data_IF_737287323619
#
_entry.id   IF_737287323619
#
_cell.length_a   1.000
_cell.length_b   1.000
_cell.length_c   1.000
_cell.angle_alpha   90.00
_cell.angle_beta   90.00
_cell.angle_gamma   90.00
#
_symmetry.space_group_name_H-M   'P 1'
#
loop_
_entity.id
_entity.type
_entity.pdbx_description
1 polymer ?
#
# COMPACT_ATOMS: atom_id res chain seq x y z
N UNK A 1 25.68 5.80 4.60
CA UNK A 1 24.96 5.56 3.21
C UNK A 1 25.87 6.24 1.78
N UNK A 2 26.13 5.64 0.64
CA UNK A 2 26.53 6.49 -0.12
C UNK A 2 25.42 7.20 -0.93
N UNK A 3 25.70 8.33 -1.88
CA UNK A 3 24.54 9.50 -2.09
C UNK A 3 23.48 8.59 -2.99
N UNK A 4 24.32 7.78 -4.05
CA UNK A 4 23.29 7.14 -4.69
C UNK A 4 22.58 5.93 -4.42
N UNK A 5 22.84 5.35 -2.86
CA UNK A 5 22.09 4.62 -2.50
C UNK A 5 20.86 5.32 -2.17
N UNK A 6 21.48 5.93 -1.52
CA UNK A 6 20.40 7.19 -0.69
C UNK A 6 18.96 7.84 -1.00
N UNK A 7 19.37 8.17 -3.08
CA UNK A 7 18.66 8.90 -3.62
C UNK A 7 18.00 7.82 -4.51
N UNK A 8 18.62 6.28 -4.71
CA UNK A 8 17.55 4.88 -5.00
C UNK A 8 16.31 4.52 -3.94
N UNK A 9 17.00 5.16 -3.16
CA UNK A 9 15.74 4.28 -1.66
C UNK A 9 14.52 5.33 -1.76
N UNK A 10 14.73 6.79 -1.63
CA UNK A 10 13.96 8.04 -1.97
C UNK A 10 12.89 7.75 -3.27
N UNK A 11 13.33 7.54 -4.40
CA UNK A 11 12.61 7.12 -5.46
C UNK A 11 12.05 5.75 -5.44
N UNK A 12 12.45 4.86 -4.37
CA UNK A 12 11.12 3.78 -4.10
C UNK A 12 10.41 3.83 -3.44
N UNK A 13 10.52 4.97 -2.16
CA UNK A 13 9.46 5.50 -1.63
C UNK A 13 8.62 6.26 -2.10
N UNK A 14 8.33 7.39 -3.08
CA UNK A 14 8.26 8.06 -4.11
C UNK A 14 7.24 6.86 -4.71
N UNK A 15 7.77 5.50 -5.17
CA UNK A 15 7.03 4.67 -5.86
C UNK A 15 6.24 4.05 -5.10
N UNK A 16 6.45 3.94 -3.98
CA UNK A 16 5.21 3.06 -3.46
C UNK A 16 4.14 3.85 -2.50
N UNK A 17 4.16 4.80 -2.24
CA UNK A 17 3.67 6.17 -2.26
C UNK A 17 3.00 6.16 -3.67
N UNK A 18 3.24 6.78 -4.33
CA UNK A 18 2.17 6.40 -6.03
C UNK A 18 1.54 5.50 -6.03
N UNK A 19 2.12 4.33 -5.71
CA UNK A 19 1.08 2.55 -5.50
C UNK A 19 0.11 2.82 -5.08
N UNK A 20 0.20 3.41 -3.75
CA UNK A 20 -0.81 2.98 -2.39
C UNK A 20 -1.62 4.05 -3.03
N UNK A 21 -1.37 5.19 -3.69
CA UNK A 21 -2.28 6.32 -3.67
C UNK A 21 -3.37 6.09 -4.50
N UNK A 22 -2.72 5.31 -5.62
CA UNK A 22 -3.67 4.76 -6.84
C UNK A 22 -5.11 3.41 -6.39
N UNK A 23 -4.06 2.30 -5.20
CA UNK A 23 -4.72 1.52 -4.99
C UNK A 23 -5.87 2.15 -3.94
N UNK A 24 -5.59 3.25 -3.00
CA UNK A 24 -6.35 3.44 -2.14
C UNK A 24 -7.67 4.12 -2.93
N UNK A 25 -7.67 4.85 -3.71
CA UNK A 25 -8.36 5.49 -4.55
C UNK A 25 -9.31 4.28 -5.47
N UNK A 26 -8.97 3.57 -5.78
CA UNK A 26 -10.08 1.81 -6.56
C UNK A 26 -10.52 1.45 -5.37
N UNK A 27 -9.85 1.43 -4.04
CA UNK A 27 -10.35 0.45 -2.83
C UNK A 27 -11.88 1.51 -2.35
N UNK A 28 -11.75 2.57 -2.75
CA UNK A 28 -12.73 3.78 -2.44
C UNK A 28 -14.01 3.69 -3.18
N UNK A 29 -13.45 3.73 -4.77
CA UNK A 29 -14.21 3.70 -5.29
C UNK A 29 -15.16 2.70 -5.45
N UNK A 30 -14.60 1.41 -5.12
CA UNK A 30 -15.11 -0.29 -5.04
C UNK A 30 -16.34 0.18 -4.23
N UNK A 31 -15.71 0.62 -2.73
CA UNK A 31 -16.24 0.89 -1.36
C UNK A 31 -17.88 1.93 -1.61
N UNK A 32 -17.96 2.83 -2.85
CA UNK A 32 -19.04 3.54 -3.11
C UNK A 32 -20.25 3.16 -4.23
N UNK A 33 -19.55 1.83 -4.55
CA UNK A 33 -20.34 1.02 -5.31
C UNK A 33 -20.05 0.86 -6.97
N UNK A 34 -18.30 1.21 -7.26
CA UNK A 34 -17.93 0.60 -8.25
C UNK A 34 -17.31 -0.85 -8.52
N UNK A 35 -17.98 -1.22 -9.57
CA UNK A 35 -17.32 -2.82 -9.49
C UNK A 35 -15.91 -2.82 -9.67
N UNK A 36 -15.63 -3.83 -8.62
CA UNK A 36 -13.99 -4.35 -8.95
C UNK A 36 -13.27 -4.46 -9.90
N UNK A 37 -12.05 -3.88 -10.38
CA UNK A 37 -11.41 -3.47 -10.90
C UNK A 37 -10.20 -5.07 -11.35
N UNK A 38 -10.15 -5.36 -12.26
CA UNK A 38 -8.79 -6.19 -12.45
C UNK A 38 -7.51 -5.77 -12.24
N UNK A 39 -7.55 -4.48 -12.25
CA UNK A 39 -6.28 -3.44 -11.92
C UNK A 39 -6.12 -3.13 -10.74
N UNK A 40 -6.76 -3.82 -9.69
CA UNK A 40 -6.92 -3.26 -8.50
C UNK A 40 -5.84 -4.68 -7.66
N UNK A 41 -6.03 -5.82 -8.60
CA UNK A 41 -4.91 -7.03 -8.59
C UNK A 41 -3.61 -6.90 -8.76
N UNK A 42 -3.40 -6.31 -10.05
CA UNK A 42 -2.25 -5.56 -10.52
C UNK A 42 -1.33 -4.74 -9.56
N UNK A 43 -1.92 -3.61 -9.27
CA UNK A 43 -1.48 -2.94 -8.58
C UNK A 43 -1.21 -3.10 -7.22
N UNK A 44 -1.85 -3.92 -6.44
CA UNK A 44 -1.60 -4.37 -5.19
C UNK A 44 0.13 -5.19 -5.57
N UNK A 45 -0.96 -6.12 -6.34
CA UNK A 45 1.31 -6.91 -6.76
C UNK A 45 2.41 -5.87 -6.81
N UNK A 46 2.07 -4.60 -8.08
CA UNK A 46 3.50 -3.78 -7.91
C UNK A 46 3.79 -3.00 -6.68
N UNK A 47 2.86 -2.61 -5.80
CA UNK A 47 2.57 -2.07 -4.40
C UNK A 47 3.78 -3.12 -3.68
N UNK A 48 3.19 -4.27 -3.40
CA UNK A 48 4.20 -5.13 -2.82
C UNK A 48 5.62 -5.14 -3.32
N UNK A 49 5.79 -5.74 -4.59
CA UNK A 49 7.26 -5.73 -5.44
C UNK A 49 7.76 -4.16 -5.14
N UNK A 50 7.77 -3.25 -5.21
CA UNK A 50 8.26 -2.14 -4.49
C UNK A 50 8.57 -2.17 -3.23
N UNK A 51 7.85 -2.51 -2.54
CA UNK A 51 7.68 -2.04 -1.20
C UNK A 51 9.01 -2.88 -0.23
N UNK A 52 8.62 -4.42 -1.08
CA UNK A 52 9.76 -5.38 -0.76
C UNK A 52 11.01 -4.90 -1.22
N UNK A 53 11.37 -4.41 -2.26
CA UNK A 53 12.57 -4.01 -2.46
C UNK A 53 12.80 -2.71 -1.80
N UNK A 54 11.60 -1.58 -1.73
CA UNK A 54 12.27 -1.01 -0.20
C UNK A 54 12.92 -1.19 0.72
N UNK A 55 12.05 -2.09 1.10
CA UNK A 55 12.95 -3.13 2.76
C UNK A 55 14.02 -3.95 2.17
N UNK A 56 14.74 -4.64 1.17
CA UNK A 56 15.38 -4.98 0.79
C UNK A 56 16.68 -4.03 0.88
N UNK A 57 16.66 -3.04 0.41
CA UNK A 57 17.33 -1.77 0.12
C UNK A 57 17.80 -1.16 1.83
N UNK A 58 16.67 -1.04 2.12
CA UNK A 58 17.04 -0.45 3.47
C UNK A 58 17.61 -1.33 4.52
N UNK A 59 17.42 -2.97 4.46
CA UNK A 59 18.57 -3.78 5.51
C UNK A 59 19.72 -3.91 5.32
N UNK A 60 19.99 -3.47 3.63
CA UNK A 60 21.27 -3.37 3.23
C UNK A 60 22.08 -2.43 3.35
N UNK A 61 21.56 -1.03 4.27
CA UNK A 61 22.52 0.18 4.43
C UNK A 61 23.13 0.28 6.00
N UNK A 62 23.96 0.98 6.04
CA UNK A 62 24.30 1.45 7.16
C UNK A 62 24.10 2.56 7.54
N UNK A 63 23.30 3.16 8.83
CA UNK A 63 23.32 4.24 9.22
C UNK A 63 23.82 4.64 9.94
N UNK A 64 23.94 6.06 9.18
CA UNK A 64 25.19 6.75 10.41
C UNK A 64 24.76 7.72 10.62
N UNK A 65 23.84 8.87 10.06
CA UNK A 65 23.61 9.93 10.34
C UNK A 65 22.21 9.96 10.55
N UNK A 66 21.51 11.06 11.49
CA UNK A 66 20.32 11.83 11.72
C UNK A 66 19.40 11.54 10.33
N UNK A 67 19.51 11.64 9.21
CA UNK A 67 18.81 11.83 8.09
C UNK A 67 18.82 10.86 7.22
N UNK A 68 19.99 9.71 7.09
CA UNK A 68 19.80 8.17 6.87
C UNK A 68 18.81 7.84 7.76
N UNK A 69 18.87 8.07 9.37
CA UNK A 69 17.83 7.61 10.06
C UNK A 69 16.49 7.78 9.88
N UNK A 70 16.08 8.54 9.58
CA UNK A 70 14.58 9.39 9.34
C UNK A 70 13.97 8.82 7.78
N UNK A 71 14.99 8.85 6.98
CA UNK A 71 14.82 8.38 5.87
C UNK A 71 14.65 6.78 5.88
N UNK A 72 14.99 5.87 6.64
CA UNK A 72 14.70 4.45 6.71
C UNK A 72 13.33 4.71 7.86
N UNK A 73 13.26 5.45 8.97
CA UNK A 73 11.66 5.14 9.22
C UNK A 73 10.29 5.53 8.39
N UNK A 74 10.68 6.48 7.65
CA UNK A 74 9.91 7.04 6.50
C UNK A 74 10.02 5.88 5.40
N UNK A 75 10.79 5.12 5.15
CA UNK A 75 11.20 3.56 4.13
C UNK A 75 9.33 2.43 5.24
N UNK A 76 10.49 2.33 6.19
CA UNK A 76 9.94 1.56 7.04
C UNK A 76 7.81 1.70 7.06
N UNK A 77 8.05 3.23 7.94
CA UNK A 77 6.49 3.05 7.94
C UNK A 77 5.73 3.03 6.38
N UNK A 78 6.01 3.68 4.95
CA UNK A 78 5.80 3.03 4.09
C UNK A 78 5.41 1.53 3.27
N UNK A 79 6.63 1.07 3.83
CA UNK A 79 5.99 -0.80 3.85
C UNK A 79 4.76 -1.22 4.99
N UNK A 80 4.78 -0.68 5.79
CA UNK A 80 3.67 -1.15 6.81
C UNK A 80 2.21 -0.23 6.27
N UNK A 81 2.48 1.02 5.46
CA UNK A 81 1.26 1.02 5.16
C UNK A 81 1.13 0.16 4.03
N UNK A 82 1.84 -0.45 2.82
CA UNK A 82 1.89 -0.58 1.88
C UNK A 82 0.82 -2.34 1.96
N UNK A 83 1.87 -2.70 3.32
CA UNK A 83 0.94 -4.27 3.54
C UNK A 83 -0.15 -4.41 3.51
N UNK A 84 -0.45 -3.19 4.76
CA UNK A 84 -1.87 -2.87 5.20
C UNK A 84 -2.75 -2.77 4.19
N UNK A 85 -2.51 -1.93 3.14
CA UNK A 85 -3.19 -1.80 1.93
C UNK A 85 -3.41 -3.04 0.84
N UNK A 86 -2.09 -3.70 1.08
CA UNK A 86 -2.23 -4.98 -0.07
C UNK A 86 -3.27 -5.72 0.82
N UNK A 87 -3.40 -5.92 1.64
CA UNK A 87 -3.80 -6.99 2.36
C UNK A 87 -6.22 -6.56 2.60
N UNK A 88 -6.01 -5.15 2.00
CA UNK A 88 -7.20 -4.71 1.50
C UNK A 88 -7.76 -5.23 0.22
N UNK A 89 -6.65 -5.01 -0.39
CA UNK A 89 -6.76 -5.19 -1.65
C UNK A 89 -7.12 -6.58 -2.63
N UNK A 90 -6.37 -7.32 -1.66
CA UNK A 90 -6.83 -8.84 -1.36
C UNK A 90 -7.66 -9.36 -1.17
N UNK A 91 -8.78 -8.64 0.22
CA UNK A 91 -9.67 -9.20 0.49
C UNK A 91 -10.68 -8.62 -0.15
N UNK A 92 -10.50 -7.49 -1.18
CA UNK A 92 -12.21 -6.72 -1.71
C UNK A 92 -11.72 -8.03 -3.57
N UNK A 93 -10.77 -8.45 -3.69
CA UNK A 93 -10.33 -9.69 -4.67
C UNK A 93 -10.87 -10.32 -4.66
N UNK A 94 -10.91 -11.62 -3.28
CA UNK A 94 -11.20 -12.23 -2.81
C UNK A 94 -12.84 -12.56 -2.67
N UNK A 95 -13.21 -11.21 -2.52
CA UNK A 95 -14.88 -11.26 -2.38
C UNK A 95 -15.58 -11.54 -3.69
N UNK A 96 -14.59 -10.96 -4.46
CA UNK A 96 -15.62 -10.39 -6.03
C UNK A 96 -15.70 -11.68 -6.60
N UNK A 97 -15.12 -13.14 -6.77
CA UNK A 97 -15.46 -14.13 -6.99
C UNK A 97 -16.07 -14.69 -6.26
N UNK A 98 -16.84 -14.28 -5.33
CA UNK A 98 -18.23 -15.33 -4.65
C UNK A 98 -19.38 -14.60 -5.00
N UNK A 99 -19.46 -13.29 -6.38
CA UNK A 99 -20.60 -13.00 -6.34
C UNK A 99 -21.69 -12.27 -5.74
N UNK A 100 -21.42 -11.98 -4.38
CA UNK A 100 -22.03 -11.15 -3.23
C UNK A 100 -21.17 -10.16 -2.83
N UNK A 101 -20.97 -9.14 -3.62
CA UNK A 101 -20.01 -8.33 -3.46
C UNK A 101 -20.57 -6.83 -2.44
N UNK A 102 -21.77 -6.04 -3.40
CA UNK A 102 -21.98 -5.15 -3.12
C UNK A 102 -22.53 -5.07 -1.81
N UNK A 103 -23.69 -5.96 -1.26
CA UNK A 103 -24.41 -6.23 0.25
C UNK A 103 -23.08 -6.61 1.16
N UNK A 104 -22.41 -7.52 1.27
CA UNK A 104 -21.07 -7.73 1.64
C UNK A 104 -20.50 -6.72 2.31
N UNK A 105 -19.76 -6.24 1.21
CA UNK A 105 -18.71 -5.11 0.98
C UNK A 105 -19.46 -3.67 1.70
N UNK A 106 -20.40 -3.23 1.88
CA UNK A 106 -21.33 -2.59 2.46
C UNK A 106 -22.03 -2.45 3.84
N UNK A 107 -21.99 -4.37 4.20
CA UNK A 107 -21.52 -4.65 5.22
C UNK A 107 -20.86 -4.26 6.25
N UNK A 108 -19.81 -4.84 5.56
CA UNK A 108 -18.25 -4.90 6.03
C UNK A 108 -17.25 -3.74 5.95
N UNK A 109 -17.98 -2.60 5.43
CA UNK A 109 -17.84 -1.13 5.51
C UNK A 109 -18.44 -0.65 6.45
N UNK A 110 -20.08 -0.93 6.62
CA UNK A 110 -20.26 -0.60 7.58
C UNK A 110 -19.83 -0.62 9.10
N UNK A 111 -19.41 -1.75 9.52
CA UNK A 111 -18.65 -2.03 10.47
C UNK A 111 -17.66 -1.13 11.17
N UNK A 112 -17.66 0.07 10.42
CA UNK A 112 -16.72 1.04 10.72
C UNK A 112 -15.21 1.18 10.85
N UNK A 113 -15.04 0.07 10.71
CA UNK A 113 -13.22 0.16 11.40
C UNK A 113 -12.32 -0.01 10.01
N UNK A 114 -13.10 -0.59 8.49
CA UNK A 114 -12.05 -0.59 7.46
C UNK A 114 -12.03 0.62 6.69
N UNK A 115 -13.12 1.60 6.59
CA UNK A 115 -13.07 2.89 6.47
C UNK A 115 -12.42 3.82 7.12
N UNK A 116 -12.65 3.37 8.47
CA UNK A 116 -11.58 4.50 9.74
C UNK A 116 -10.24 4.21 9.22
N UNK A 117 -9.70 2.89 8.90
CA UNK A 117 -8.56 2.49 8.20
C UNK A 117 -7.86 3.29 7.50
N UNK A 118 -8.59 3.25 5.94
CA UNK A 118 -8.32 3.66 5.00
C UNK A 118 -8.00 5.47 5.29
N UNK A 119 -9.33 5.80 6.38
CA UNK A 119 -9.02 7.71 6.10
C UNK A 119 -7.93 7.84 6.87
N UNK A 120 -6.97 6.83 7.53
CA UNK A 120 -5.65 7.12 8.51
C UNK A 120 -4.83 6.98 7.88
N UNK A 121 -4.55 6.25 6.20
CA UNK A 121 -4.06 5.88 5.11
C UNK A 121 -3.95 7.03 4.39
#
# INVERSE_FOLDING_TARGET
>A
MSGIEAFSLVCGIFQVISFAHETITLCKAIYQGASPDEHLQKKAVSLADVSANVQARQQGMTLQTADERSLADIARKCNIAARALQDEARFISNHQKSGSLVATMHVAAKTSWRKRRLERL
#
